data_IF_564794744500
#
_entry.id   IF_564794744500
#
_cell.length_a   1.000
_cell.length_b   1.000
_cell.length_c   1.000
_cell.angle_alpha   90.00
_cell.angle_beta   90.00
_cell.angle_gamma   90.00
#
_symmetry.space_group_name_H-M   'P 1'
#
loop_
_entity.id
_entity.type
_entity.pdbx_description
1 polymer ?
#
# COMPACT_ATOMS: atom_id res chain seq x y z
N UNK A 1 -8.00 11.94 1.65
CA UNK A 1 -6.91 11.28 1.91
C UNK A 1 -6.28 10.15 0.82
N UNK A 2 -5.23 10.19 0.81
CA UNK A 2 -4.56 9.05 -0.12
C UNK A 2 -4.29 7.55 -0.18
N UNK A 3 -4.51 6.91 -0.52
CA UNK A 3 -4.07 5.30 0.09
C UNK A 3 -3.31 4.65 -0.90
N UNK A 4 -1.53 4.97 -0.56
CA UNK A 4 -0.65 4.22 -1.50
C UNK A 4 -0.60 2.48 -2.05
N UNK A 5 -0.49 2.80 -2.86
CA UNK A 5 -0.36 1.08 -3.44
C UNK A 5 1.15 0.41 -2.99
N UNK A 6 1.30 -0.36 -2.53
CA UNK A 6 2.67 -1.13 -1.75
C UNK A 6 3.65 -0.94 -3.07
N UNK A 7 3.10 -0.69 -4.21
CA UNK A 7 4.14 -0.39 -5.21
C UNK A 7 5.24 0.78 -5.71
N UNK A 8 4.07 1.72 -5.19
CA UNK A 8 4.31 3.61 -4.60
C UNK A 8 5.33 3.08 -3.77
N UNK A 9 4.80 2.53 -2.57
CA UNK A 9 5.88 3.02 -1.64
C UNK A 9 7.30 2.10 -1.56
N UNK A 10 7.44 1.53 -2.36
CA UNK A 10 8.64 0.57 -2.79
C UNK A 10 9.55 1.49 -3.57
N UNK A 11 8.65 2.11 -4.86
CA UNK A 11 9.29 3.15 -5.67
C UNK A 11 9.98 4.39 -5.30
N UNK A 12 8.51 5.05 -4.40
CA UNK A 12 9.21 6.17 -3.38
C UNK A 12 10.53 5.88 -2.53
N UNK A 13 10.35 5.00 -1.97
CA UNK A 13 11.88 4.33 -0.92
C UNK A 13 12.65 4.31 -1.28
N UNK A 14 12.91 3.77 -3.04
CA UNK A 14 14.24 3.23 -3.90
C UNK A 14 14.38 4.41 -4.51
N UNK A 15 13.41 5.57 -4.76
CA UNK A 15 13.99 6.69 -5.67
C UNK A 15 13.24 6.53 -7.13
N UNK A 16 12.72 5.55 -7.63
CA UNK A 16 12.87 4.86 -8.72
C UNK A 16 11.40 5.93 -9.38
N UNK A 17 10.67 6.61 -8.89
CA UNK A 17 9.81 7.32 -9.03
C UNK A 17 9.90 8.23 -8.71
N UNK A 18 9.96 9.88 -9.20
CA UNK A 18 9.84 11.49 -8.79
C UNK A 18 8.51 11.23 -8.01
N UNK A 19 7.39 11.37 -8.55
CA UNK A 19 6.06 11.31 -7.76
C UNK A 19 5.98 10.46 -6.74
N UNK A 20 6.47 9.37 -6.90
CA UNK A 20 6.19 8.62 -5.67
C UNK A 20 6.96 8.95 -4.42
N UNK A 21 8.47 9.29 -4.67
CA UNK A 21 9.07 9.80 -3.80
C UNK A 21 8.42 11.29 -3.27
N UNK A 22 8.00 12.06 -4.36
CA UNK A 22 6.98 13.47 -3.45
C UNK A 22 5.90 13.39 -2.72
N UNK A 23 4.86 12.01 -3.09
CA UNK A 23 4.25 11.74 -2.23
C UNK A 23 4.40 11.11 -0.87
N UNK A 24 5.30 10.70 -0.99
CA UNK A 24 6.11 9.85 0.54
C UNK A 24 6.74 11.29 0.77
N UNK A 25 7.29 12.19 0.73
CA UNK A 25 7.76 13.66 1.33
C UNK A 25 6.69 14.51 1.70
N UNK A 26 5.48 14.78 1.33
CA UNK A 26 4.31 14.95 1.50
C UNK A 26 3.88 14.32 2.90
N UNK A 27 3.37 12.76 2.59
CA UNK A 27 3.09 12.63 3.90
C UNK A 27 3.52 12.52 4.99
N UNK A 28 5.29 12.61 4.42
CA UNK A 28 6.15 12.68 5.87
C UNK A 28 5.89 14.46 6.82
N UNK A 29 6.15 15.13 5.80
CA UNK A 29 5.43 16.45 6.19
C UNK A 29 3.86 16.62 6.96
N UNK A 30 2.99 16.06 6.58
CA UNK A 30 1.67 16.18 6.92
C UNK A 30 0.81 16.59 5.79
N UNK A 31 1.66 17.01 5.04
CA UNK A 31 0.61 17.76 3.86
C UNK A 31 -0.39 16.52 3.37
N UNK A 32 0.30 15.69 3.55
CA UNK A 32 -0.97 14.28 2.66
C UNK A 32 -1.17 13.43 3.53
N UNK A 33 -2.44 12.93 4.36
CA UNK A 33 -2.93 12.43 5.07
C UNK A 33 -2.83 10.80 4.21
N UNK A 34 -2.60 9.71 4.80
CA UNK A 34 -2.37 8.19 4.48
C UNK A 34 -2.37 7.22 5.08
N UNK A 35 -2.40 6.21 5.25
CA UNK A 35 -2.40 5.01 5.85
C UNK A 35 -1.79 3.81 4.95
N UNK A 36 -1.15 3.22 6.00
CA UNK A 36 -0.52 2.03 5.67
C UNK A 36 -1.09 0.38 6.46
N UNK A 37 -1.65 -0.40 6.31
CA UNK A 37 -1.73 -1.74 7.00
C UNK A 37 -0.59 -2.81 7.20
N UNK A 38 -0.34 -3.51 8.53
CA UNK A 38 1.15 -4.27 8.51
C UNK A 38 0.67 -5.64 7.13
N UNK A 39 -0.25 -5.78 6.13
CA UNK A 39 -0.08 -6.32 4.51
C UNK A 39 0.79 -5.65 4.37
N UNK A 40 0.23 -4.30 3.61
CA UNK A 40 1.31 -3.57 2.92
C UNK A 40 2.67 -2.97 3.31
N UNK A 41 2.59 -3.33 4.33
CA UNK A 41 4.26 -2.71 5.22
C UNK A 41 5.38 -4.43 4.78
N UNK A 42 4.45 -5.54 5.31
CA UNK A 42 5.32 -6.54 4.59
C UNK A 42 5.24 -7.30 3.39
N UNK A 43 4.41 -6.61 2.43
CA UNK A 43 4.67 -6.70 0.66
C UNK A 43 5.62 -5.89 0.63
N UNK A 44 5.87 -4.48 0.78
CA UNK A 44 7.52 -3.94 0.75
C UNK A 44 8.11 -4.29 1.52
N UNK A 45 8.51 -4.85 2.32
CA UNK A 45 9.67 -6.16 3.00
C UNK A 45 9.95 -6.92 1.80
N UNK A 46 9.16 -7.87 1.49
CA UNK A 46 9.08 -8.78 0.91
C UNK A 46 9.97 -8.42 -0.66
N UNK A 47 9.23 -7.05 -1.07
CA UNK A 47 9.40 -6.35 -2.76
C UNK A 47 10.71 -6.17 -2.05
N UNK A 48 11.68 -5.52 -1.22
CA UNK A 48 13.10 -5.27 -1.11
C UNK A 48 13.56 -6.80 -1.00
N UNK A 49 13.14 -7.44 -0.72
CA UNK A 49 14.34 -8.75 -0.72
C UNK A 49 14.27 -9.49 -1.84
N UNK A 50 12.87 -9.23 -2.62
CA UNK A 50 13.60 -9.71 -4.08
C UNK A 50 13.79 -8.70 -5.38
N UNK A 51 14.55 -7.64 -4.78
CA UNK A 51 14.94 -6.72 -5.31
C UNK A 51 16.24 -7.27 -6.13
N UNK A 52 16.50 -7.55 -7.44
CA UNK A 52 17.61 -8.17 -8.38
C UNK A 52 19.16 -6.83 -8.04
N UNK A 53 20.25 -7.39 -8.37
CA UNK A 53 20.82 -6.47 -8.55
C UNK A 53 21.59 -5.73 -6.81
N UNK A 54 21.08 -6.35 -5.41
CA UNK A 54 21.47 -5.46 -4.22
C UNK A 54 21.66 -6.80 -3.24
N UNK A 55 22.62 -6.74 -2.94
CA UNK A 55 23.44 -7.79 -1.77
C UNK A 55 22.41 -7.39 -0.38
N UNK A 56 22.33 -8.59 0.50
CA UNK A 56 21.84 -8.86 1.40
C UNK A 56 21.64 -7.41 2.91
N UNK A 57 23.34 -6.89 2.82
CA UNK A 57 23.53 -5.72 3.49
C UNK A 57 22.45 -4.68 3.06
N UNK A 58 22.45 -4.30 1.46
CA UNK A 58 21.87 -2.80 0.99
C UNK A 58 20.48 -3.68 1.20
N UNK A 59 19.61 -5.07 1.13
CA UNK A 59 18.28 -5.15 1.09
C UNK A 59 17.98 -4.55 2.80
N UNK A 60 18.93 -4.84 3.47
CA UNK A 60 18.40 -4.79 5.32
C UNK A 60 18.32 -3.24 5.07
N UNK A 61 19.44 -2.29 4.53
CA UNK A 61 19.47 -0.81 4.25
C UNK A 61 18.31 -0.26 4.18
N UNK A 62 17.53 -0.75 2.69
CA UNK A 62 16.68 -0.35 2.55
C UNK A 62 15.38 -0.40 3.71
N UNK A 63 15.05 -1.81 4.07
CA UNK A 63 14.43 -1.98 5.24
C UNK A 63 14.19 -0.99 6.33
N UNK A 64 15.69 -0.90 6.57
CA UNK A 64 15.17 0.02 7.87
C UNK A 64 15.33 1.35 7.45
N UNK A 65 15.88 1.57 6.30
CA UNK A 65 15.37 3.13 5.97
C UNK A 65 13.46 3.14 5.49
N UNK A 66 12.73 2.25 4.95
CA UNK A 66 11.85 2.28 4.71
C UNK A 66 11.16 2.56 6.27
N UNK A 67 11.16 1.15 7.02
CA UNK A 67 10.58 1.52 8.51
C UNK A 67 10.78 2.93 9.37
N UNK A 68 11.99 3.37 9.20
CA UNK A 68 12.47 4.40 9.98
C UNK A 68 11.64 5.32 9.35
N UNK A 69 11.30 5.58 7.86
CA UNK A 69 10.42 6.77 7.18
C UNK A 69 9.04 6.50 7.78
N UNK A 70 8.36 5.45 7.76
CA UNK A 70 6.92 5.30 8.30
C UNK A 70 7.10 5.85 9.88
N UNK A 71 7.69 5.74 10.32
CA UNK A 71 7.99 6.29 12.30
C UNK A 71 7.82 7.96 11.65
N UNK A 72 8.65 8.58 11.45
CA UNK A 72 8.69 10.09 10.76
C UNK A 72 7.23 10.17 10.36
N UNK A 73 6.47 10.05 9.72
CA UNK A 73 5.64 10.09 9.02
C UNK A 73 4.77 10.62 9.49
N UNK A 74 4.63 12.28 9.61
CA UNK A 74 3.01 12.87 10.43
C UNK A 74 1.68 12.90 9.53
N UNK A 75 2.16 12.59 8.59
CA UNK A 75 0.34 12.35 7.77
C UNK A 75 -0.12 10.89 7.24
N UNK A 76 0.79 10.30 8.45
CA UNK A 76 0.48 8.56 8.24
C UNK A 76 -0.62 8.19 9.55
N UNK A 77 -1.84 8.12 9.26
CA UNK A 77 -3.02 8.49 10.67
C UNK A 77 -3.23 6.81 11.09
N UNK A 78 -3.24 5.97 10.42
CA UNK A 78 -2.98 4.55 10.42
C UNK A 78 -1.95 3.67 10.47
N UNK A 79 -0.76 3.28 10.92
CA UNK A 79 0.85 2.62 11.24
C UNK A 79 0.26 1.26 11.83
N UNK A 80 0.78 0.03 11.68
CA UNK A 80 0.64 -0.99 11.38
C UNK A 80 0.88 -1.09 13.31
N UNK A 81 0.65 -1.80 14.38
CA UNK A 81 0.65 -1.98 16.05
C UNK A 81 1.87 -3.24 15.75
N UNK A 82 2.41 -3.21 16.47
CA UNK A 82 3.05 -4.82 17.08
C UNK A 82 2.78 -6.30 17.02
N UNK A 83 1.28 -5.97 17.36
CA UNK A 83 0.18 -6.88 17.33
C UNK A 83 -0.38 -7.54 15.84
N UNK A 84 0.10 -6.41 15.08
CA UNK A 84 -0.49 -7.20 13.63
C UNK A 84 0.46 -7.21 12.69
N UNK A 85 2.04 -7.44 13.89
CA UNK A 85 3.47 -8.40 12.91
C UNK A 85 3.20 -9.36 12.96
N UNK A 86 2.22 -9.97 13.78
CA UNK A 86 2.23 -11.95 14.28
C UNK A 86 2.24 -12.36 12.20
N UNK A 87 3.51 -13.26 12.20
CA UNK A 87 3.96 -13.61 10.99
C UNK A 87 2.98 -14.98 10.79
N UNK A 88 2.23 -14.84 9.90
CA UNK A 88 1.26 -15.89 8.92
C UNK A 88 0.50 -14.49 8.07
N UNK A 89 0.66 -13.79 7.78
CA UNK A 89 -0.59 -12.95 7.31
C UNK A 89 -0.99 -12.82 5.84
N UNK A 90 0.81 -12.80 5.55
CA UNK A 90 0.56 -12.41 3.79
C UNK A 90 -0.44 -13.35 3.10
N UNK A 91 0.22 -14.82 2.59
CA UNK A 91 -0.44 -15.82 2.19
C UNK A 91 -1.78 -16.15 2.60
N UNK A 92 -1.99 -16.05 4.15
CA UNK A 92 -3.05 -16.45 4.57
C UNK A 92 -4.25 -15.48 4.50
N UNK A 93 -3.78 -13.84 4.01
CA UNK A 93 -4.60 -12.65 4.20
C UNK A 93 -4.91 -12.52 2.22
N UNK A 94 -4.19 -13.19 1.89
CA UNK A 94 -4.46 -13.17 0.19
C UNK A 94 -5.26 -14.62 -0.06
N UNK A 95 -5.18 -15.84 0.67
CA UNK A 95 -5.89 -17.17 0.92
C UNK A 95 -7.05 -17.25 1.66
N UNK A 96 -7.38 -15.82 2.15
CA UNK A 96 -8.32 -15.73 3.19
C UNK A 96 -9.98 -15.92 2.11
N UNK A 97 -10.71 -16.65 2.71
CA UNK A 97 -11.64 -16.82 1.56
C UNK A 97 -12.77 -15.40 1.15
N UNK A 98 -12.76 -14.24 2.27
CA UNK A 98 -13.18 -13.23 1.96
C UNK A 98 -12.44 -12.71 1.13
N UNK A 99 -11.17 -12.54 1.03
CA UNK A 99 -10.11 -11.98 0.14
C UNK A 99 -10.43 -12.36 -1.41
N UNK A 100 -10.28 -13.87 -1.58
CA UNK A 100 -10.90 -14.52 -2.56
C UNK A 100 -12.19 -14.35 -3.11
N UNK A 101 -13.10 -14.38 -2.60
CA UNK A 101 -14.60 -13.52 -3.02
C UNK A 101 -14.55 -12.28 -3.21
N UNK A 102 -13.98 -11.48 -2.35
CA UNK A 102 -14.00 -10.18 -3.38
C UNK A 102 -13.43 -9.93 -4.25
N UNK A 103 -12.06 -10.47 -4.34
CA UNK A 103 -11.57 -10.55 -5.84
C UNK A 103 -11.89 -10.95 -6.96
N UNK A 104 -12.71 -12.08 -7.14
CA UNK A 104 -13.99 -13.08 -7.54
C UNK A 104 -14.58 -11.86 -8.16
N UNK A 105 -15.43 -11.30 -7.09
CA UNK A 105 -16.78 -10.17 -7.40
C UNK A 105 -16.37 -8.90 -8.01
N UNK A 106 -14.87 -8.27 -7.47
CA UNK A 106 -14.91 -7.36 -7.91
C UNK A 106 -13.76 -7.30 -9.53
N UNK A 107 -12.93 -8.30 -9.68
CA UNK A 107 -12.09 -8.91 -10.78
C UNK A 107 -10.71 -8.20 -10.59
N UNK A 108 -10.85 -7.50 -8.80
CA UNK A 108 -9.61 -7.65 -8.61
C UNK A 108 -8.43 -8.23 -8.68
N UNK A 109 -6.94 -8.31 -8.50
CA UNK A 109 -6.03 -9.72 -8.27
C UNK A 109 -6.30 -9.57 -6.63
N UNK A 110 -6.10 -10.74 -6.02
CA UNK A 110 -6.06 -10.90 -4.74
C UNK A 110 -5.04 -10.12 -3.50
N UNK A 111 -3.87 -9.89 -4.40
CA UNK A 111 -2.85 -8.99 -3.84
C UNK A 111 -3.54 -7.67 -3.70
N UNK A 112 -4.54 -6.86 -4.35
CA UNK A 112 -4.74 -5.43 -4.29
C UNK A 112 -6.27 -5.74 -3.13
N UNK A 113 -6.98 -6.33 -2.91
CA UNK A 113 -7.85 -6.02 -1.85
C UNK A 113 -7.76 -5.75 -0.62
N UNK A 114 -6.79 -6.22 -0.15
CA UNK A 114 -5.94 -5.64 1.47
C UNK A 114 -6.46 -4.27 1.20
N UNK A 115 -5.85 -3.59 0.10
CA UNK A 115 -5.60 -1.85 -0.14
C UNK A 115 -7.64 -1.60 -0.18
N UNK A 116 -7.70 -2.29 -1.40
CA UNK A 116 -9.18 -1.58 -0.87
C UNK A 116 -10.17 -1.67 -0.28
N UNK A 117 -9.66 -2.54 1.42
CA UNK A 117 -10.54 -3.08 2.17
C UNK A 117 -10.08 -1.94 3.44
N UNK A 118 -8.17 -1.08 3.18
CA UNK A 118 -8.07 -0.47 4.03
C UNK A 118 -8.84 0.87 3.16
N UNK A 119 -8.95 1.14 2.09
CA UNK A 119 -9.64 2.78 1.50
C UNK A 119 -11.25 2.56 2.07
N UNK A 120 -11.71 1.38 2.01
CA UNK A 120 -13.30 1.30 2.65
C UNK A 120 -12.81 1.62 4.08
N UNK A 121 -12.04 1.07 5.18
CA UNK A 121 -12.00 1.44 6.45
C UNK A 121 -12.30 2.63 6.80
N UNK A 122 -11.46 3.29 5.73
CA UNK A 122 -11.25 4.92 5.61
C UNK A 122 -12.10 6.23 4.90
N UNK A 123 -13.20 5.35 4.47
CA UNK A 123 -14.26 5.51 3.18
C UNK A 123 -14.94 7.41 3.72
N UNK A 124 -15.20 7.28 4.82
CA UNK A 124 -15.79 9.05 5.28
C UNK A 124 -14.47 9.95 5.20
N UNK A 125 -13.64 9.76 4.68
CA UNK A 125 -12.48 10.85 4.40
C UNK A 125 -11.87 10.82 2.89
N UNK A 126 -13.18 9.82 2.08
CA UNK A 126 -13.55 9.80 0.36
C UNK A 126 -11.92 9.56 0.35
N UNK A 127 -11.77 8.36 0.53
CA UNK A 127 -10.04 8.17 -0.30
C UNK A 127 -10.11 8.24 -1.86
N UNK A 128 -8.48 8.46 -2.35
CA UNK A 128 -7.89 8.28 -3.71
C UNK A 128 -6.82 7.23 -3.29
N UNK A 129 -7.37 5.55 -3.93
CA UNK A 129 -5.69 5.01 -3.99
C UNK A 129 -5.23 5.06 -4.95
N UNK A 130 -3.81 5.24 -4.98
CA UNK A 130 -3.33 5.67 -6.27
C UNK A 130 -1.97 4.39 -6.09
N UNK A 131 -1.81 4.16 -7.68
CA UNK A 131 -0.98 2.97 -7.83
C UNK A 131 -0.56 2.89 -9.40
N UNK A 132 0.81 2.36 -9.19
CA UNK A 132 1.61 2.25 -10.80
C UNK A 132 1.05 1.31 -11.29
N UNK A 133 0.23 0.08 -10.82
CA UNK A 133 -0.26 -0.49 -11.42
C UNK A 133 -1.86 -0.10 -12.58
N UNK A 134 -1.71 -0.29 -13.93
CA UNK A 134 -2.81 0.13 -14.82
C UNK A 134 -3.75 -0.75 -14.74
N UNK A 135 -3.69 -2.60 -14.33
CA UNK A 135 -4.82 -2.81 -14.62
C UNK A 135 -5.66 -2.87 -13.09
N UNK A 136 -4.88 -2.78 -12.03
CA UNK A 136 -5.47 -2.07 -10.47
C UNK A 136 -6.38 -0.76 -11.09
N UNK A 137 -5.47 0.13 -11.66
CA UNK A 137 -6.26 1.54 -11.68
C UNK A 137 -7.40 1.38 -12.42
N UNK A 138 -7.38 0.46 -13.27
CA UNK A 138 -9.05 0.61 -14.20
C UNK A 138 -10.02 -0.20 -13.81
N UNK A 139 -10.04 -0.41 -12.14
CA UNK A 139 -10.92 -1.04 -10.93
C UNK A 139 -11.69 0.00 -10.98
N UNK A 140 -13.11 0.32 -11.21
CA UNK A 140 -13.94 1.36 -10.58
C UNK A 140 -15.14 1.22 -9.86
N UNK A 141 -14.47 1.72 -8.55
CA UNK A 141 -15.27 1.27 -6.91
C UNK A 141 -16.96 1.33 -7.48
N UNK A 142 -17.39 2.60 -7.80
CA UNK A 142 -19.12 2.91 -7.86
C UNK A 142 -19.54 2.14 -8.81
N UNK A 143 -19.34 0.77 -9.95
CA UNK A 143 -19.66 -0.45 -10.18
C UNK A 143 -19.78 -1.46 -9.24
N UNK A 144 -19.40 -1.27 -7.98
CA UNK A 144 -19.18 -2.28 -6.89
C UNK A 144 -19.91 -2.00 -5.56
N UNK A 145 -20.17 -0.63 -5.80
CA UNK A 145 -21.44 -0.02 -4.58
C UNK A 145 -20.41 0.63 -3.78
N UNK A 146 -19.42 0.83 -4.08
CA UNK A 146 -18.19 2.02 -3.22
C UNK A 146 -17.98 3.15 -3.65
N UNK A 147 -18.75 4.33 -4.46
CA UNK A 147 -18.92 5.04 -4.79
C UNK A 147 -18.32 6.51 -4.12
N UNK A 148 -17.87 6.04 -2.87
CA UNK A 148 -16.86 7.29 -1.93
C UNK A 148 -15.53 6.63 -1.96
N UNK A 149 -15.32 5.91 -2.94
CA UNK A 149 -13.83 5.61 -3.24
C UNK A 149 -13.26 5.80 -4.90
N UNK A 150 -11.62 6.57 -4.80
CA UNK A 150 -11.60 6.68 -6.37
C UNK A 150 -9.87 5.77 -6.50
N UNK A 151 -9.92 5.44 -7.92
CA UNK A 151 -8.41 5.32 -8.04
C UNK A 151 -7.80 5.63 -8.95
N UNK A 152 -6.68 6.18 -8.92
CA UNK A 152 -5.39 7.24 -9.84
C UNK A 152 -4.39 6.26 -10.12
N UNK A 153 -4.45 5.85 -11.77
CA UNK A 153 -2.87 5.48 -11.96
C UNK A 153 -2.06 6.96 -12.15
N UNK A 154 -0.74 6.54 -11.73
CA UNK A 154 0.50 7.05 -11.59
C UNK A 154 1.70 6.64 -11.96
N UNK A 155 2.21 7.44 -12.95
CA UNK A 155 3.35 6.82 -13.66
C UNK A 155 4.81 7.04 -13.25
#
# INVERSE_FOLDING_TARGET
MKILDTNLWVFGTVGTSDRATQLLDEIERGDTVSAVSAYMVQEALKAFDRMPGLTARERDELKTLFLTRLTRMTGLIEAPSSRDFADSLLDERRASLHTQSLARITGVQPKDIPIVVLAFEHRDRKPSILTNDAEFAAFDPANYSLPELTLEHVD
#
